data_IF_761789858021
#
_entry.id   IF_761789858021
#
_cell.length_a   1.000
_cell.length_b   1.000
_cell.length_c   1.000
_cell.angle_alpha   90.00
_cell.angle_beta   90.00
_cell.angle_gamma   90.00
#
_symmetry.space_group_name_H-M   'P 1'
#
loop_
_entity.id
_entity.type
_entity.pdbx_description
1 polymer ?
#
# COMPACT_ATOMS: atom_id res chain seq x y z
N UNK A 1 -12.03 98.20 0.64
CA UNK A 1 -12.08 98.44 -0.96
C UNK A 1 -10.66 97.77 -1.35
N UNK A 2 -10.78 97.45 -2.71
CA UNK A 2 -9.77 96.86 -3.45
C UNK A 2 -9.21 95.77 -3.36
N UNK A 3 -8.92 94.63 -4.30
CA UNK A 3 -9.36 94.28 -5.87
C UNK A 3 -9.59 92.64 -5.41
N UNK A 4 -9.88 91.58 -6.02
CA UNK A 4 -9.97 90.65 -6.43
C UNK A 4 -9.50 90.49 -8.16
N UNK A 5 -8.26 89.60 -7.89
CA UNK A 5 -7.81 89.10 -9.58
C UNK A 5 -6.96 87.89 -9.80
N UNK A 6 -8.48 86.86 -9.96
CA UNK A 6 -8.45 85.99 -10.93
C UNK A 6 -7.16 85.02 -10.84
N UNK A 7 -6.79 83.51 -10.11
CA UNK A 7 -5.70 82.32 -9.95
C UNK A 7 -6.36 81.44 -11.48
N UNK A 8 -6.60 81.09 -12.74
CA UNK A 8 -6.08 80.14 -13.38
C UNK A 8 -5.36 79.11 -12.97
N UNK A 9 -6.35 78.08 -12.77
CA UNK A 9 -5.75 77.09 -12.17
C UNK A 9 -6.12 76.20 -13.69
N UNK A 10 -5.04 75.31 -14.14
CA UNK A 10 -4.68 74.57 -15.53
C UNK A 10 -5.12 73.38 -14.22
N UNK A 11 -6.08 72.54 -14.16
CA UNK A 11 -5.59 71.36 -13.88
C UNK A 11 -5.42 70.60 -15.48
N UNK A 12 -4.03 69.98 -15.29
CA UNK A 12 -3.84 68.71 -16.05
C UNK A 12 -4.11 67.25 -15.71
N UNK A 13 -5.32 67.09 -16.26
CA UNK A 13 -5.80 65.72 -15.74
C UNK A 13 -4.93 64.91 -16.86
N UNK A 14 -3.88 64.18 -16.27
CA UNK A 14 -2.97 63.64 -17.02
C UNK A 14 -3.63 62.38 -16.52
N UNK A 15 -4.55 61.62 -16.94
CA UNK A 15 -4.99 60.86 -17.20
C UNK A 15 -3.58 59.50 -17.64
N UNK A 16 -3.59 59.00 -16.58
CA UNK A 16 -2.17 57.49 -17.15
C UNK A 16 -3.64 56.74 -17.75
N UNK A 17 -3.88 57.04 -19.02
CA UNK A 17 -4.55 55.45 -19.98
C UNK A 17 -3.03 54.85 -20.14
N UNK A 18 -2.64 53.81 -19.15
CA UNK A 18 -1.95 52.73 -19.20
C UNK A 18 -2.62 51.95 -20.71
N UNK A 19 -2.13 52.29 -21.50
CA UNK A 19 -2.53 51.60 -22.65
C UNK A 19 -1.86 50.03 -22.58
N UNK A 20 -2.92 49.15 -22.76
CA UNK A 20 -2.54 47.43 -22.19
C UNK A 20 -1.65 47.27 -23.39
N UNK A 21 -0.33 47.32 -23.16
CA UNK A 21 0.28 46.91 -24.53
C UNK A 21 0.65 45.21 -24.92
N UNK A 22 -0.23 45.06 -25.81
CA UNK A 22 -0.82 43.60 -26.73
C UNK A 22 0.35 43.38 -27.45
N UNK A 23 0.63 41.89 -27.18
CA UNK A 23 2.34 41.69 -27.56
C UNK A 23 1.73 41.09 -28.80
N UNK A 24 2.68 41.05 -29.64
CA UNK A 24 3.11 40.31 -31.30
C UNK A 24 3.11 39.39 -31.44
N UNK A 25 3.64 38.80 -32.21
CA UNK A 25 4.17 37.46 -32.45
C UNK A 25 5.56 37.86 -32.68
N UNK A 26 5.93 38.93 -33.45
CA UNK A 26 7.46 39.31 -33.31
C UNK A 26 8.16 40.13 -32.13
N UNK A 27 7.12 40.79 -31.44
CA UNK A 27 7.83 40.94 -29.77
C UNK A 27 8.18 39.33 -29.01
N UNK A 28 7.22 38.69 -29.28
CA UNK A 28 7.19 36.97 -28.50
C UNK A 28 8.72 36.39 -28.66
N UNK A 29 8.60 36.58 -30.18
CA UNK A 29 10.10 35.89 -30.64
C UNK A 29 10.87 36.60 -29.69
N UNK A 30 11.37 37.90 -29.99
CA UNK A 30 12.01 38.49 -29.27
C UNK A 30 12.53 37.97 -28.02
N UNK A 31 11.36 38.29 -26.90
CA UNK A 31 11.35 37.51 -25.77
C UNK A 31 11.81 36.05 -25.32
N UNK A 32 11.29 35.45 -26.61
CA UNK A 32 12.38 34.17 -26.60
C UNK A 32 13.60 34.02 -26.71
N UNK A 33 14.02 34.66 -27.91
CA UNK A 33 15.91 34.87 -27.73
C UNK A 33 16.35 35.15 -26.99
N UNK A 34 15.59 36.22 -26.11
CA UNK A 34 16.24 36.89 -24.85
C UNK A 34 15.99 35.90 -23.61
N UNK A 35 15.18 34.97 -23.28
CA UNK A 35 14.78 33.76 -22.42
C UNK A 35 14.22 34.87 -21.20
N UNK A 36 13.42 35.78 -21.92
CA UNK A 36 12.42 36.36 -20.69
C UNK A 36 11.79 35.73 -20.94
N UNK A 37 11.92 34.65 -19.65
CA UNK A 37 10.40 33.65 -19.52
C UNK A 37 9.09 34.35 -19.26
N UNK A 38 9.17 34.66 -17.89
CA UNK A 38 8.04 35.16 -17.31
C UNK A 38 7.17 36.32 -17.88
N UNK A 39 7.94 37.27 -19.23
CA UNK A 39 7.07 38.53 -19.83
C UNK A 39 6.79 37.79 -21.42
N UNK A 40 7.47 36.54 -21.48
CA UNK A 40 7.06 35.89 -22.59
C UNK A 40 5.67 35.25 -21.87
N UNK A 41 5.33 34.48 -21.06
CA UNK A 41 4.44 33.66 -20.39
C UNK A 41 3.43 34.70 -19.84
N UNK A 42 3.09 35.73 -19.40
CA UNK A 42 2.33 36.70 -19.10
C UNK A 42 1.96 37.00 -20.60
N UNK A 43 2.35 37.36 -21.48
CA UNK A 43 2.02 37.86 -22.93
C UNK A 43 1.43 36.93 -23.98
N UNK A 44 1.98 35.45 -23.57
CA UNK A 44 1.67 34.27 -24.26
C UNK A 44 0.21 34.62 -25.14
N UNK A 45 -1.04 35.18 -23.93
CA UNK A 45 -2.54 34.94 -24.40
C UNK A 45 -2.56 36.39 -25.33
N UNK A 46 -2.17 36.84 -25.68
CA UNK A 46 -2.46 38.23 -26.53
C UNK A 46 -2.21 38.16 -27.89
N UNK A 47 -1.87 37.07 -28.10
CA UNK A 47 -2.33 36.17 -29.53
C UNK A 47 -3.33 35.67 -29.47
N UNK A 48 -4.03 36.56 -30.85
CA UNK A 48 -5.59 36.31 -30.65
C UNK A 48 -5.89 34.51 -31.24
N UNK A 49 -6.73 33.53 -30.68
CA UNK A 49 -6.87 32.67 -30.61
C UNK A 49 -6.87 32.07 -32.26
N UNK A 50 -7.00 32.69 -33.52
CA UNK A 50 -7.28 32.48 -35.24
C UNK A 50 -5.36 32.77 -35.13
N UNK A 51 -4.21 33.08 -34.39
CA UNK A 51 -2.93 33.46 -35.03
C UNK A 51 -2.07 32.90 -34.12
N UNK A 52 -2.95 31.88 -33.37
CA UNK A 52 -2.22 30.99 -32.52
C UNK A 52 -1.68 29.25 -33.23
N UNK A 53 -0.50 29.85 -34.45
CA UNK A 53 0.12 28.86 -35.12
C UNK A 53 0.59 28.41 -34.53
N UNK A 54 1.28 27.23 -35.84
CA UNK A 54 2.39 25.91 -35.18
C UNK A 54 3.66 26.39 -34.24
N UNK A 55 4.00 28.06 -34.94
CA UNK A 55 4.73 28.11 -34.39
C UNK A 55 5.10 28.92 -32.73
N UNK A 56 3.58 29.77 -32.63
CA UNK A 56 3.54 30.14 -31.49
C UNK A 56 3.22 28.80 -30.34
N UNK A 57 2.95 27.70 -30.40
CA UNK A 57 2.66 26.57 -29.85
C UNK A 57 3.58 26.20 -29.13
N UNK A 58 5.15 26.14 -30.75
CA UNK A 58 6.11 25.26 -30.15
C UNK A 58 7.15 26.27 -29.25
N UNK A 59 6.65 27.87 -29.63
CA UNK A 59 8.02 28.46 -28.43
C UNK A 59 7.23 28.56 -26.94
N UNK A 60 5.81 28.86 -27.00
CA UNK A 60 4.77 28.67 -25.88
C UNK A 60 5.28 27.91 -24.92
N UNK A 61 5.02 26.47 -25.29
CA UNK A 61 5.98 25.18 -24.78
C UNK A 61 6.89 25.21 -24.32
N UNK A 62 7.94 25.38 -24.77
CA UNK A 62 9.33 25.64 -25.24
C UNK A 62 9.57 26.77 -24.14
N UNK A 63 9.13 28.15 -24.04
CA UNK A 63 9.71 29.21 -22.80
C UNK A 63 8.69 28.61 -21.58
N UNK A 64 7.51 27.81 -21.67
CA UNK A 64 7.19 27.07 -19.89
C UNK A 64 8.45 25.97 -19.98
N UNK A 65 8.65 25.18 -20.67
CA UNK A 65 9.44 23.92 -20.27
C UNK A 65 10.67 24.78 -19.60
N UNK A 66 11.74 25.56 -20.48
CA UNK A 66 12.30 25.55 -20.24
C UNK A 66 12.74 26.76 -18.90
N UNK A 67 11.74 27.31 -18.51
CA UNK A 67 11.39 28.62 -17.31
C UNK A 67 11.61 27.29 -16.08
N UNK A 68 10.73 26.21 -16.13
CA UNK A 68 10.48 25.51 -15.05
C UNK A 68 11.82 24.70 -14.95
N UNK A 69 12.52 24.11 -15.80
CA UNK A 69 13.65 23.70 -15.85
C UNK A 69 14.86 24.81 -15.09
N UNK A 70 15.01 25.82 -15.76
CA UNK A 70 15.89 26.54 -15.10
C UNK A 70 15.69 27.01 -13.79
N UNK A 71 14.56 27.03 -12.69
CA UNK A 71 14.25 26.43 -11.46
C UNK A 71 14.52 25.42 -10.91
N UNK A 72 13.69 24.57 -11.24
CA UNK A 72 14.64 23.38 -10.16
C UNK A 72 15.76 23.03 -11.08
N UNK A 73 16.65 23.64 -12.06
CA UNK A 73 18.32 23.59 -12.22
C UNK A 73 19.16 24.76 -11.05
N UNK A 74 18.10 25.45 -10.02
CA UNK A 74 18.41 26.46 -9.74
C UNK A 74 18.25 26.26 -8.16
N UNK A 75 17.53 25.18 -8.08
CA UNK A 75 17.02 24.44 -6.91
C UNK A 75 15.82 25.57 -6.18
N UNK A 76 15.61 26.17 -6.88
CA UNK A 76 14.32 27.23 -6.52
C UNK A 76 12.94 26.55 -6.58
N UNK A 77 12.52 26.46 -4.93
CA UNK A 77 11.07 25.75 -4.88
C UNK A 77 10.20 26.76 -3.91
N UNK A 78 9.71 27.55 -4.46
CA UNK A 78 9.15 28.44 -3.48
C UNK A 78 7.53 28.47 -3.54
N UNK A 79 6.66 28.89 -2.90
CA UNK A 79 5.06 28.97 -3.08
C UNK A 79 4.72 29.82 -3.96
N UNK A 80 5.26 31.05 -4.32
CA UNK A 80 5.12 32.22 -5.61
C UNK A 80 5.72 31.28 -6.74
N UNK A 81 6.83 30.80 -7.13
CA UNK A 81 6.91 29.75 -8.12
C UNK A 81 6.03 28.75 -8.31
N UNK A 82 5.40 27.82 -6.99
CA UNK A 82 4.47 27.04 -7.47
C UNK A 82 3.25 27.62 -7.83
N UNK A 83 2.63 28.84 -7.61
CA UNK A 83 1.50 29.05 -7.82
C UNK A 83 1.26 29.20 -9.65
N UNK A 84 2.52 30.00 -9.98
CA UNK A 84 2.74 30.43 -11.11
C UNK A 84 2.41 29.36 -11.97
N UNK A 85 3.21 28.35 -11.86
CA UNK A 85 3.81 27.30 -13.19
C UNK A 85 2.03 26.25 -12.84
N UNK A 86 1.48 26.40 -11.46
CA UNK A 86 -0.06 26.01 -11.53
C UNK A 86 -1.27 26.97 -12.80
N UNK A 87 -1.09 28.34 -12.58
CA UNK A 87 -1.41 29.00 -12.99
C UNK A 87 -1.36 28.96 -14.99
N UNK A 88 -0.11 28.94 -15.14
CA UNK A 88 -0.13 28.24 -16.64
C UNK A 88 -0.42 27.09 -17.23
N UNK A 89 -0.78 26.42 -16.42
CA UNK A 89 -1.93 25.32 -16.98
C UNK A 89 -3.56 25.55 -17.23
N UNK A 90 -3.88 27.17 -17.33
CA UNK A 90 -4.95 27.50 -18.03
C UNK A 90 -4.06 27.93 -19.10
N UNK A 91 -3.13 27.97 -19.99
CA UNK A 91 -2.85 28.13 -21.12
C UNK A 91 -3.20 27.01 -21.78
N UNK A 92 -4.26 26.34 -22.33
CA UNK A 92 -4.71 25.35 -23.06
C UNK A 92 -4.07 24.07 -24.01
N UNK A 93 -2.65 24.25 -24.61
CA UNK A 93 -1.26 23.80 -25.05
C UNK A 93 -0.64 23.59 -24.09
N UNK A 94 -0.47 24.05 -23.03
CA UNK A 94 0.73 23.69 -21.92
C UNK A 94 -0.26 22.58 -21.00
N UNK A 95 -1.81 22.88 -21.05
CA UNK A 95 -1.96 21.65 -19.88
C UNK A 95 -2.14 20.12 -20.32
N UNK A 96 -2.21 20.10 -22.04
CA UNK A 96 -2.10 19.05 -22.88
C UNK A 96 -0.66 18.39 -23.02
N UNK A 97 0.52 19.40 -23.16
CA UNK A 97 1.81 18.79 -23.32
C UNK A 97 2.63 18.11 -22.55
N UNK A 98 3.28 16.93 -22.87
CA UNK A 98 3.38 16.07 -21.81
C UNK A 98 4.92 16.10 -21.01
N UNK A 99 5.76 17.39 -22.00
CA UNK A 99 6.92 17.48 -21.22
C UNK A 99 6.52 18.99 -20.48
N UNK A 100 5.74 19.88 -20.77
CA UNK A 100 5.90 20.94 -19.51
C UNK A 100 4.92 20.16 -18.34
N UNK A 101 4.15 19.14 -18.42
CA UNK A 101 3.62 18.48 -17.46
C UNK A 101 4.57 17.91 -16.65
N UNK A 102 5.13 17.11 -17.34
CA UNK A 102 6.15 16.64 -16.32
C UNK A 102 6.99 17.31 -15.56
N UNK A 103 7.64 18.71 -16.15
CA UNK A 103 8.46 19.58 -15.48
C UNK A 103 7.14 20.07 -14.34
N UNK A 104 6.08 20.53 -14.80
CA UNK A 104 5.16 21.06 -13.21
C UNK A 104 5.26 19.97 -12.34
N UNK A 105 5.41 18.92 -12.77
CA UNK A 105 5.18 17.63 -11.57
C UNK A 105 6.07 17.49 -10.75
N UNK A 106 7.57 17.64 -11.79
CA UNK A 106 9.00 17.28 -10.82
C UNK A 106 9.36 19.21 -10.42
N UNK A 107 8.85 20.25 -10.79
CA UNK A 107 8.76 21.21 -9.42
C UNK A 107 7.89 21.05 -8.41
N UNK A 108 6.67 20.89 -8.64
CA UNK A 108 5.66 20.38 -7.62
C UNK A 108 6.24 19.52 -6.77
N UNK A 109 6.74 18.23 -6.77
CA UNK A 109 7.46 17.57 -5.91
C UNK A 109 8.51 18.36 -5.43
N UNK A 110 9.40 19.33 -5.75
CA UNK A 110 10.62 20.06 -4.78
C UNK A 110 10.34 20.96 -4.02
N UNK A 111 8.84 21.15 -4.44
CA UNK A 111 8.12 22.20 -3.68
C UNK A 111 7.59 21.81 -2.49
N UNK A 112 6.60 20.40 -2.58
CA UNK A 112 6.11 19.84 -1.66
C UNK A 112 6.91 19.36 -0.63
N UNK A 113 8.56 18.35 -1.31
CA UNK A 113 9.06 18.08 -0.46
C UNK A 113 9.53 18.88 0.68
N UNK A 114 10.12 20.75 0.92
CA UNK A 114 9.89 21.50 1.59
C UNK A 114 8.65 22.40 2.01
N UNK A 115 7.49 21.81 2.07
CA UNK A 115 6.53 22.20 2.29
C UNK A 115 5.78 21.41 3.54
N UNK A 116 5.98 21.95 5.15
CA UNK A 116 5.71 21.49 6.36
C UNK A 116 4.46 21.76 6.55
N UNK A 117 3.93 22.50 6.54
CA UNK A 117 2.59 23.33 7.31
C UNK A 117 1.21 22.67 6.50
N UNK A 118 0.58 22.38 7.49
CA UNK A 118 -0.70 21.60 7.17
C UNK A 118 -1.30 22.74 5.67
N UNK A 119 -1.41 23.97 5.33
CA UNK A 119 -1.90 24.37 3.69
C UNK A 119 -1.50 23.46 2.93
N UNK A 120 -0.21 23.05 2.89
CA UNK A 120 0.38 22.23 1.65
C UNK A 120 -0.59 20.94 1.90
N UNK A 121 -1.36 20.63 2.57
CA UNK A 121 -1.95 18.85 2.23
C UNK A 121 -3.02 19.54 1.45
N UNK A 122 -4.22 20.63 1.64
CA UNK A 122 -4.97 21.31 0.56
C UNK A 122 -4.29 21.61 -0.65
N UNK A 123 -3.02 22.47 -0.54
CA UNK A 123 -2.71 22.72 -2.26
C UNK A 123 -1.93 20.98 -3.01
N UNK A 124 -1.91 19.92 -2.24
CA UNK A 124 -1.32 18.86 -2.60
C UNK A 124 -2.35 17.91 -3.13
N UNK A 125 -3.56 18.32 -2.87
CA UNK A 125 -4.80 17.58 -2.80
C UNK A 125 -5.56 18.47 -4.29
N UNK A 126 -5.61 19.21 -4.41
CA UNK A 126 -5.61 20.71 -5.25
C UNK A 126 -5.05 20.27 -7.01
N UNK A 127 -3.50 20.44 -6.69
CA UNK A 127 -2.79 19.39 -7.76
C UNK A 127 -2.69 18.27 -8.56
N UNK A 128 -2.96 17.58 -6.75
CA UNK A 128 -2.91 15.91 -7.60
C UNK A 128 -4.32 15.72 -7.95
N UNK A 129 -5.65 16.19 -7.85
CA UNK A 129 -6.46 16.29 -8.44
C UNK A 129 -6.54 16.54 -10.47
N UNK A 130 -5.28 17.56 -10.41
CA UNK A 130 -5.78 18.19 -11.87
C UNK A 130 -3.97 17.48 -12.94
N UNK A 131 -2.94 16.93 -11.97
CA UNK A 131 -2.05 16.58 -12.50
C UNK A 131 -2.20 15.45 -13.49
N UNK A 132 -1.40 15.40 -14.14
CA UNK A 132 -1.04 14.43 -15.02
C UNK A 132 -0.21 13.13 -14.12
N UNK A 133 -0.72 12.12 -13.99
CA UNK A 133 0.00 11.29 -12.70
C UNK A 133 1.13 10.20 -14.28
N UNK A 134 2.45 10.26 -13.36
CA UNK A 134 3.36 9.97 -13.69
C UNK A 134 3.99 8.62 -12.70
N UNK A 135 3.92 7.81 -12.71
CA UNK A 135 4.22 6.37 -12.00
C UNK A 135 5.45 6.64 -10.66
N UNK A 136 7.06 7.05 -11.70
CA UNK A 136 7.80 7.43 -10.99
C UNK A 136 7.88 8.58 -9.98
N UNK A 137 6.74 9.41 -9.65
CA UNK A 137 6.67 10.84 -9.58
C UNK A 137 5.25 10.73 -8.66
N UNK A 138 4.56 9.61 -8.78
CA UNK A 138 3.40 9.66 -7.90
C UNK A 138 3.89 8.59 -6.73
N UNK A 139 4.92 7.42 -7.00
CA UNK A 139 5.65 6.90 -6.13
C UNK A 139 6.68 7.58 -5.04
N UNK A 140 7.48 9.07 -5.96
CA UNK A 140 7.91 10.02 -4.76
C UNK A 140 7.46 11.02 -3.99
N UNK A 141 5.72 10.90 -4.35
CA UNK A 141 4.43 11.66 -3.66
C UNK A 141 4.30 10.67 -2.74
N UNK A 142 4.16 9.73 -2.98
CA UNK A 142 3.72 8.67 -2.25
C UNK A 142 4.60 8.31 -0.74
N UNK A 143 6.68 8.44 -0.91
CA UNK A 143 7.12 8.12 -0.46
C UNK A 143 7.43 9.58 0.89
N UNK A 144 6.94 10.49 0.54
CA UNK A 144 6.94 11.89 0.80
C UNK A 144 5.92 11.70 1.82
N UNK A 145 4.69 11.70 1.76
CA UNK A 145 3.18 11.05 2.61
C UNK A 145 2.99 9.78 3.37
N UNK A 146 3.79 9.03 3.39
CA UNK A 146 3.73 7.53 3.44
C UNK A 146 3.25 7.52 5.31
N UNK A 147 4.98 8.19 6.22
CA UNK A 147 4.68 8.16 7.20
C UNK A 147 4.01 9.36 8.00
N UNK A 148 3.25 10.06 7.05
CA UNK A 148 3.13 11.27 7.81
C UNK A 148 1.48 11.94 7.62
N UNK A 149 0.50 10.96 6.56
CA UNK A 149 -0.43 11.28 6.32
C UNK A 149 -1.08 10.13 5.76
N UNK A 150 -1.51 8.75 6.55
CA UNK A 150 -2.04 7.60 5.88
C UNK A 150 -3.44 7.77 5.04
N UNK A 151 -4.17 8.73 4.91
CA UNK A 151 -5.77 9.25 4.01
C UNK A 151 -4.76 9.87 2.52
N UNK A 152 -3.71 10.55 2.97
CA UNK A 152 -3.20 10.98 0.90
C UNK A 152 -2.51 9.57 1.01
N UNK A 153 -1.43 8.53 1.63
CA UNK A 153 -0.97 7.90 1.47
C UNK A 153 -1.56 6.53 0.59
N UNK A 154 -3.47 6.41 1.09
CA UNK A 154 -4.31 5.43 0.80
C UNK A 154 -4.57 5.71 -0.84
N UNK A 155 -5.07 6.88 -0.82
CA UNK A 155 -5.44 7.71 -2.14
C UNK A 155 -4.29 7.93 -3.38
N UNK A 156 -3.12 7.77 -3.07
CA UNK A 156 -2.19 8.48 -4.11
C UNK A 156 -1.60 6.65 -4.29
N UNK A 157 -1.40 6.01 -3.47
CA UNK A 157 -1.11 4.20 -3.36
C UNK A 157 -1.21 3.63 -4.97
N UNK A 158 -2.62 3.82 -5.18
CA UNK A 158 -3.81 3.19 -6.38
C UNK A 158 -2.72 3.83 -8.04
N UNK A 159 -2.05 4.60 -7.92
CA UNK A 159 -1.47 5.86 -8.94
C UNK A 159 -0.50 5.20 -9.80
N UNK A 160 0.23 4.46 -8.61
CA UNK A 160 2.01 3.99 -9.54
C UNK A 160 1.56 2.18 -9.40
N UNK A 161 0.57 1.57 -8.37
CA UNK A 161 0.24 0.12 -8.07
C UNK A 161 -0.63 -0.49 -8.86
N UNK A 162 -1.24 0.46 -10.35
CA UNK A 162 -2.02 -0.11 -11.30
C UNK A 162 -1.32 0.56 -12.51
N UNK A 163 -0.38 0.68 -12.79
CA UNK A 163 0.62 1.74 -13.88
C UNK A 163 1.32 0.28 -14.23
N UNK A 164 2.09 0.83 -16.16
CA UNK A 164 3.02 -0.25 -16.54
C UNK A 164 3.75 0.12 -15.55
N UNK A 165 4.63 -0.68 -15.40
CA UNK A 165 5.90 -1.69 -14.64
C UNK A 165 5.18 -1.26 -12.52
N UNK A 166 4.42 -1.56 -12.40
CA UNK A 166 3.61 -1.40 -11.09
C UNK A 166 4.39 -2.73 -10.41
N UNK A 167 5.22 -3.49 -10.91
CA UNK A 167 5.97 -4.64 -10.07
C UNK A 167 7.31 -4.19 -9.65
N UNK A 168 7.83 -2.74 -10.19
CA UNK A 168 8.94 -2.43 -9.38
C UNK A 168 8.58 -1.48 -8.49
N UNK A 169 7.86 -1.48 -7.97
CA UNK A 169 7.34 -0.72 -6.89
C UNK A 169 6.53 -1.29 -5.69
N UNK A 170 5.98 -2.91 -6.08
CA UNK A 170 5.11 -3.20 -5.27
C UNK A 170 6.00 -4.56 -4.87
N UNK A 171 7.32 -4.63 -5.52
CA UNK A 171 8.19 -5.09 -4.68
C UNK A 171 8.66 -4.72 -3.31
N UNK A 172 8.41 -3.49 -3.00
CA UNK A 172 9.14 -3.04 -1.89
C UNK A 172 8.04 -3.37 -0.54
N UNK A 173 8.96 -3.90 0.09
CA UNK A 173 8.37 -4.11 1.41
C UNK A 173 6.89 -3.24 2.22
N UNK A 174 7.62 -2.10 2.00
CA UNK A 174 6.41 -0.80 2.71
C UNK A 174 5.24 -0.69 2.23
N UNK A 175 6.03 -0.82 0.68
CA UNK A 175 4.22 -0.41 -0.07
C UNK A 175 3.42 -1.76 -0.08
N UNK A 176 4.14 -2.94 -0.02
CA UNK A 176 2.87 -4.34 0.67
C UNK A 176 2.79 -3.88 1.83
N UNK A 177 3.18 -3.61 2.93
CA UNK A 177 2.35 -3.24 4.18
C UNK A 177 1.58 -2.31 3.83
N UNK A 178 1.46 -1.31 3.38
CA UNK A 178 0.81 -0.05 3.10
C UNK A 178 -0.63 -0.48 2.22
N UNK A 179 -0.46 -1.25 0.71
CA UNK A 179 -1.68 -2.00 0.16
C UNK A 179 -2.22 -2.98 0.98
N UNK A 180 -1.49 -3.70 1.86
CA UNK A 180 -2.41 -5.01 2.64
C UNK A 180 -3.16 -4.22 4.03
N UNK A 181 -2.62 -3.45 4.46
CA UNK A 181 -3.50 -2.32 5.30
C UNK A 181 -4.81 -2.03 4.75
N UNK A 182 -4.68 -1.26 3.81
CA UNK A 182 -6.08 -0.70 2.62
C UNK A 182 -7.16 -2.37 2.53
N UNK A 183 -5.92 -3.16 1.92
CA UNK A 183 -7.19 -3.98 1.54
C UNK A 183 -7.72 -4.69 3.00
N UNK A 184 -7.06 -4.38 4.08
CA UNK A 184 -7.92 -4.93 5.43
C UNK A 184 -8.81 -4.48 5.78
N UNK A 185 -9.04 -3.28 5.43
CA UNK A 185 -10.29 -2.52 5.56
C UNK A 185 -11.13 -2.98 4.66
N UNK A 186 -10.60 -3.01 3.55
CA UNK A 186 -11.97 -3.23 1.94
C UNK A 186 -12.36 -4.72 2.37
N UNK A 187 -11.28 -5.31 2.53
CA UNK A 187 -11.41 -6.98 2.33
C UNK A 187 -12.34 -7.63 3.45
N UNK A 188 -12.33 -7.23 5.05
CA UNK A 188 -13.06 -7.17 6.15
C UNK A 188 -14.04 -8.33 5.64
N UNK A 189 -15.18 -7.56 5.23
CA UNK A 189 -16.85 -8.55 5.02
C UNK A 189 -16.61 -8.85 3.56
N UNK A 190 -15.87 -8.73 2.55
CA UNK A 190 -15.95 -9.16 1.23
C UNK A 190 -15.66 -10.48 1.40
N UNK A 191 -16.89 -11.63 0.19
CA UNK A 191 -16.50 -12.78 -0.13
C UNK A 191 -15.43 -12.80 -0.60
N UNK A 192 -14.89 -13.93 -1.07
CA UNK A 192 -13.94 -14.82 -1.27
C UNK A 192 -13.73 -14.65 -2.75
N UNK A 193 -14.83 -14.76 -3.56
CA UNK A 193 -15.16 -14.48 -5.02
C UNK A 193 -15.20 -13.07 -5.41
N UNK A 194 -15.43 -12.18 -4.83
CA UNK A 194 -15.45 -11.17 -4.80
C UNK A 194 -14.52 -9.94 -4.69
N UNK A 195 -13.19 -10.69 -4.00
CA UNK A 195 -12.13 -10.08 -3.19
C UNK A 195 -11.19 -9.46 -4.46
N UNK A 196 -11.21 -10.11 -5.75
CA UNK A 196 -10.43 -9.60 -6.74
C UNK A 196 -10.84 -8.44 -7.89
N UNK A 197 -12.00 -8.38 -7.84
CA UNK A 197 -12.40 -6.88 -8.03
C UNK A 197 -12.23 -5.94 -7.39
N UNK A 198 -12.31 -6.28 -5.93
CA UNK A 198 -11.59 -5.55 -4.71
C UNK A 198 -10.36 -4.58 -4.49
N UNK A 199 -9.82 -5.77 -5.09
CA UNK A 199 -8.56 -5.82 -5.17
C UNK A 199 -7.13 -4.97 -6.18
N UNK A 200 -8.07 -5.19 -7.36
CA UNK A 200 -7.90 -4.38 -8.84
C UNK A 200 -8.54 -3.01 -8.42
N UNK A 201 -9.08 -2.68 -7.61
CA UNK A 201 -9.53 -1.19 -7.63
C UNK A 201 -8.27 -0.53 -7.15
N UNK A 202 -7.21 -1.10 -6.22
CA UNK A 202 -6.00 -0.54 -5.47
C UNK A 202 -4.66 -1.15 -6.23
N UNK A 203 -4.81 -2.19 -6.67
CA UNK A 203 -3.01 -2.72 -7.76
C UNK A 203 -4.00 -4.03 -8.52
N UNK A 204 -2.80 -3.38 -9.41
CA UNK A 204 -3.27 -4.71 -10.76
C UNK A 204 -3.00 -5.70 -10.84
N UNK A 205 -2.89 -6.84 -11.85
CA UNK A 205 -2.20 -8.62 -11.30
C UNK A 205 -0.68 -8.21 -11.35
N UNK A 206 0.34 -7.28 -11.91
CA UNK A 206 1.69 -7.63 -12.02
C UNK A 206 2.09 -7.12 -10.48
N UNK A 207 1.77 -5.67 -10.38
CA UNK A 207 1.80 -5.54 -8.61
C UNK A 207 1.72 -6.90 -7.51
N UNK A 208 0.10 -7.31 -7.81
CA UNK A 208 -0.04 -8.20 -7.23
C UNK A 208 0.60 -9.52 -6.96
N UNK A 209 1.00 -9.99 -8.33
CA UNK A 209 2.11 -11.14 -8.56
C UNK A 209 3.31 -10.96 -8.11
N UNK A 210 4.04 -9.87 -7.94
CA UNK A 210 5.35 -9.12 -8.00
C UNK A 210 5.59 -9.31 -6.07
N UNK A 211 4.11 -9.37 -5.49
CA UNK A 211 4.16 -9.35 -3.72
C UNK A 211 3.93 -10.70 -3.05
N UNK A 212 3.36 -11.71 -4.15
CA UNK A 212 3.19 -12.88 -3.47
C UNK A 212 3.76 -14.07 -2.64
N UNK A 213 5.04 -14.04 -3.11
CA UNK A 213 6.09 -14.59 -2.09
C UNK A 213 5.71 -13.92 -0.49
N UNK A 214 6.16 -12.59 -0.64
CA UNK A 214 6.06 -11.92 0.94
C UNK A 214 4.55 -12.02 1.49
N UNK A 215 3.55 -12.15 1.18
CA UNK A 215 2.08 -12.42 1.38
C UNK A 215 2.56 -13.69 1.62
N UNK A 216 2.52 -14.72 0.78
CA UNK A 216 2.57 -15.99 1.64
C UNK A 216 3.33 -16.12 2.73
N UNK A 217 4.57 -15.79 2.56
CA UNK A 217 5.52 -15.74 4.00
C UNK A 217 4.53 -15.41 5.16
N UNK A 218 4.13 -14.30 4.70
CA UNK A 218 3.33 -13.63 5.86
C UNK A 218 2.09 -14.25 6.45
N UNK A 219 1.05 -15.04 5.47
CA UNK A 219 0.26 -15.61 5.54
C UNK A 219 0.81 -16.78 6.99
N UNK A 220 1.72 -18.02 6.24
CA UNK A 220 2.34 -18.80 7.09
C UNK A 220 2.77 -18.70 8.59
N UNK A 221 3.15 -17.02 8.60
CA UNK A 221 3.89 -17.27 9.91
C UNK A 221 2.89 -17.02 11.04
N UNK A 222 3.32 -17.82 12.09
CA UNK A 222 2.68 -17.99 13.08
C UNK A 222 2.21 -16.95 14.32
N UNK A 223 3.06 -15.92 14.08
CA UNK A 223 2.94 -14.48 14.38
C UNK A 223 1.54 -13.76 13.97
N UNK A 224 0.91 -13.35 12.87
CA UNK A 224 0.37 -12.97 12.49
C UNK A 224 -1.45 -13.34 13.17
N UNK A 225 -2.17 -12.24 13.12
CA UNK A 225 -3.60 -12.53 13.93
C UNK A 225 -4.03 -13.33 13.12
N UNK A 226 -5.03 -14.33 13.14
CA UNK A 226 -6.43 -15.09 12.23
C UNK A 226 -7.37 -13.77 11.35
N UNK A 227 -7.06 -12.95 11.74
CA UNK A 227 -7.93 -11.94 10.94
C UNK A 227 -6.84 -11.00 9.55
N UNK A 228 -5.39 -10.65 9.80
CA UNK A 228 -5.03 -10.45 9.24
C UNK A 228 -4.42 -11.85 7.95
N UNK A 229 -4.46 -12.70 8.70
CA UNK A 229 -4.48 -13.94 7.60
C UNK A 229 -5.75 -14.35 7.14
N UNK A 230 -6.75 -13.72 7.43
CA UNK A 230 -8.10 -13.83 6.41
C UNK A 230 -7.95 -13.23 5.40
N UNK A 231 -6.69 -11.88 5.22
CA UNK A 231 -6.94 -11.11 4.39
C UNK A 231 -6.11 -11.48 3.30
N UNK A 232 -4.96 -11.94 4.03
CA UNK A 232 -3.98 -12.26 3.21
C UNK A 232 -3.76 -13.35 1.83
N UNK A 233 -4.88 -14.59 2.71
CA UNK A 233 -5.89 -15.60 2.09
C UNK A 233 -6.39 -14.84 1.00
N UNK A 234 -7.14 -14.27 1.10
CA UNK A 234 -8.04 -13.55 0.26
C UNK A 234 -7.30 -12.95 -0.86
N UNK A 235 -6.65 -12.17 -0.99
CA UNK A 235 -5.24 -11.68 -1.98
C UNK A 235 -4.58 -12.70 -2.64
N UNK A 236 -4.19 -13.88 -1.90
CA UNK A 236 -3.63 -15.21 -2.74
C UNK A 236 -4.42 -15.70 -3.61
N UNK A 237 -5.83 -16.46 -2.47
CA UNK A 237 -6.27 -17.14 -3.23
C UNK A 237 -7.39 -16.82 -4.17
N UNK A 238 -7.71 -15.55 -4.42
CA UNK A 238 -8.60 -14.97 -5.60
C UNK A 238 -8.04 -14.42 -6.54
N UNK A 239 -6.38 -14.42 -6.44
CA UNK A 239 -5.39 -14.15 -7.54
C UNK A 239 -4.49 -15.70 -8.30
N UNK A 240 -4.97 -16.87 -7.74
CA UNK A 240 -4.41 -17.83 -7.83
C UNK A 240 -2.99 -18.32 -7.72
N UNK A 241 -2.30 -17.34 -6.24
CA UNK A 241 -1.17 -17.12 -6.03
C UNK A 241 -0.59 -18.04 -5.20
N UNK A 242 -1.79 -19.10 -4.67
CA UNK A 242 -1.36 -20.10 -3.47
C UNK A 242 -1.08 -21.12 -3.87
N UNK A 243 -0.18 -21.79 -3.28
CA UNK A 243 0.18 -23.34 -3.59
C UNK A 243 -0.37 -24.12 -3.00
N UNK A 244 -1.41 -25.42 -3.51
CA UNK A 244 -2.09 -26.22 -2.61
C UNK A 244 -1.13 -26.70 -1.28
N UNK A 245 -0.24 -26.76 -1.25
CA UNK A 245 0.72 -27.39 -0.11
C UNK A 245 0.52 -26.09 0.57
N UNK A 246 0.91 -24.60 0.02
CA UNK A 246 0.70 -23.59 1.09
C UNK A 246 -0.61 -23.22 1.76
N UNK A 247 -1.68 -23.75 1.09
CA UNK A 247 -2.85 -23.86 1.58
C UNK A 247 -3.46 -24.86 2.55
N UNK A 248 -2.63 -25.71 2.36
CA UNK A 248 -3.09 -27.05 3.24
C UNK A 248 -2.26 -26.40 4.89
N UNK A 249 -1.10 -26.01 4.43
CA UNK A 249 -0.55 -25.55 5.55
C UNK A 249 -0.94 -24.69 6.53
N UNK A 250 -1.87 -23.05 5.80
CA UNK A 250 -2.40 -22.16 6.21
C UNK A 250 -3.64 -22.54 6.88
N UNK A 251 -4.65 -23.57 6.11
CA UNK A 251 -5.76 -23.88 6.66
C UNK A 251 -5.95 -24.78 8.70
N UNK A 252 -4.47 -25.36 7.91
CA UNK A 252 -4.13 -26.52 9.23
C UNK A 252 -3.98 -25.54 10.55
N UNK A 253 -2.72 -24.46 9.89
CA UNK A 253 -2.43 -23.55 11.21
C UNK A 253 -3.39 -22.67 11.59
N UNK A 254 -4.65 -22.24 10.70
CA UNK A 254 -5.48 -21.47 10.90
C UNK A 254 -6.46 -21.83 11.68
N UNK A 255 -6.47 -23.15 12.08
CA UNK A 255 -7.30 -24.41 12.80
C UNK A 255 -6.59 -24.19 14.25
N UNK A 256 -5.47 -24.58 14.16
CA UNK A 256 -4.67 -24.79 15.23
C UNK A 256 -4.56 -23.66 16.12
N UNK A 257 -4.60 -22.39 15.58
CA UNK A 257 -4.24 -21.00 16.26
C UNK A 257 -5.61 -20.30 16.71
N UNK A 258 -6.53 -21.10 16.73
CA UNK A 258 -8.21 -20.51 17.07
C UNK A 258 -8.45 -20.03 15.94
N UNK A 259 -9.34 -20.82 14.96
CA UNK A 259 -10.03 -20.00 13.94
C UNK A 259 -11.24 -18.98 14.02
N UNK A 260 -11.54 -17.85 13.15
CA UNK A 260 -12.67 -17.47 13.32
C UNK A 260 -13.81 -17.74 12.58
N UNK A 261 -14.84 -17.69 13.10
CA UNK A 261 -16.36 -18.46 11.99
C UNK A 261 -16.54 -17.42 11.25
N UNK A 262 -16.66 -18.44 10.10
CA UNK A 262 -16.93 -17.37 8.62
C UNK A 262 -16.46 -18.79 7.63
N UNK A 263 -16.22 -17.92 5.96
CA UNK A 263 -16.14 -18.72 5.15
C UNK A 263 -14.96 -19.31 4.96
N UNK A 264 -14.01 -18.91 5.43
CA UNK A 264 -12.19 -19.03 5.57
C UNK A 264 -12.32 -20.43 6.81
N UNK A 265 -12.78 -20.17 8.11
CA UNK A 265 -13.15 -21.40 8.99
C UNK A 265 -14.11 -22.67 7.98
N UNK A 266 -14.94 -22.60 7.26
CA UNK A 266 -15.88 -23.83 6.71
C UNK A 266 -14.90 -24.49 5.40
N UNK A 267 -14.20 -23.42 4.50
CA UNK A 267 -12.97 -23.49 3.58
C UNK A 267 -11.97 -25.01 4.26
N UNK A 268 -11.53 -24.24 5.47
CA UNK A 268 -10.08 -25.03 6.43
C UNK A 268 -10.56 -26.33 6.98
N UNK A 269 -11.90 -26.31 7.44
CA UNK A 269 -12.59 -27.40 8.19
C UNK A 269 -13.09 -29.05 6.94
N UNK A 270 -13.49 -27.93 5.73
CA UNK A 270 -13.71 -29.03 4.80
C UNK A 270 -12.22 -29.30 3.69
N UNK A 271 -11.23 -28.36 4.08
CA UNK A 271 -9.69 -28.77 3.64
C UNK A 271 -9.22 -29.84 4.46
N UNK A 272 -8.94 -29.92 6.20
CA UNK A 272 -8.46 -30.57 6.31
C UNK A 272 -9.22 -32.46 5.99
N UNK A 273 -10.37 -32.08 6.17
CA UNK A 273 -11.48 -33.52 5.80
C UNK A 273 -10.85 -34.41 4.46
N UNK A 274 -10.19 -33.46 3.62
CA UNK A 274 -9.91 -33.73 1.99
C UNK A 274 -8.40 -34.32 2.24
N UNK A 275 -7.75 -33.26 2.56
CA UNK A 275 -5.83 -33.54 3.17
C UNK A 275 -6.14 -35.12 3.61
N UNK A 276 -6.71 -35.56 5.11
CA UNK A 276 -6.88 -36.63 5.81
C UNK A 276 -7.08 -38.00 4.95
N UNK A 277 -7.87 -37.82 4.00
CA UNK A 277 -8.17 -39.15 2.96
C UNK A 277 -7.11 -39.50 1.92
N UNK A 278 -5.98 -38.25 2.14
CA UNK A 278 -5.04 -38.65 0.91
C UNK A 278 -3.54 -38.17 1.52
N UNK A 279 -3.31 -39.89 1.49
CA UNK A 279 -1.91 -40.56 2.23
C UNK A 279 -0.55 -39.50 1.96
N UNK A 280 -0.22 -39.30 0.94
CA UNK A 280 0.89 -38.27 0.46
C UNK A 280 0.66 -36.96 0.65
N UNK A 281 -0.45 -36.26 0.57
CA UNK A 281 -0.63 -35.12 0.87
C UNK A 281 -1.04 -34.81 2.47
N UNK A 282 -1.39 -36.24 3.15
CA UNK A 282 -1.42 -36.10 4.71
C UNK A 282 -0.32 -35.65 5.38
N UNK A 283 0.90 -36.61 4.73
CA UNK A 283 2.33 -37.00 5.22
C UNK A 283 3.08 -35.91 4.67
N UNK A 284 3.03 -35.20 3.45
CA UNK A 284 3.57 -33.73 3.23
C UNK A 284 3.13 -32.61 4.33
N UNK A 285 2.03 -32.35 4.58
CA UNK A 285 2.03 -31.33 5.91
C UNK A 285 2.21 -32.00 6.63
N UNK A 286 1.54 -32.95 7.63
CA UNK A 286 2.00 -33.01 9.08
C UNK A 286 3.87 -33.06 9.08
N UNK A 287 4.82 -33.43 8.31
CA UNK A 287 5.52 -33.18 8.20
C UNK A 287 6.23 -31.85 8.17
N UNK A 288 5.48 -31.17 7.72
CA UNK A 288 5.80 -29.26 7.35
C UNK A 288 5.25 -28.44 8.75
N UNK A 289 4.01 -29.11 9.48
CA UNK A 289 3.45 -28.71 11.19
C UNK A 289 4.59 -29.11 11.55
N UNK A 290 4.95 -30.47 11.75
CA UNK A 290 6.36 -30.73 12.56
C UNK A 290 7.49 -30.20 12.41
N UNK A 291 7.53 -29.45 11.54
CA UNK A 291 8.89 -28.68 11.09
C UNK A 291 9.04 -27.37 11.93
N UNK A 292 7.71 -26.95 12.38
CA UNK A 292 7.50 -25.64 12.67
C UNK A 292 8.09 -25.09 13.98
N UNK A 293 9.08 -24.14 14.60
CA UNK A 293 9.13 -23.74 15.94
C UNK A 293 8.27 -22.31 16.16
N UNK A 294 7.63 -22.23 17.35
CA UNK A 294 7.15 -22.73 18.01
C UNK A 294 6.01 -24.11 17.25
N UNK A 295 5.29 -25.29 17.38
CA UNK A 295 4.15 -26.06 16.99
C UNK A 295 2.86 -25.22 17.35
N UNK A 296 2.27 -25.35 16.60
CA UNK A 296 0.88 -24.16 16.48
C UNK A 296 0.16 -25.34 17.09
N UNK A 297 -0.46 -24.93 18.28
CA UNK A 297 -1.28 -25.12 19.36
C UNK A 297 -2.41 -24.37 20.48
N UNK A 298 -2.24 -22.95 19.80
CA UNK A 298 -3.17 -22.11 20.91
C UNK A 298 -4.56 -22.47 21.09
N UNK A 299 -4.92 -23.42 20.24
CA UNK A 299 -5.95 -23.85 20.05
C UNK A 299 -6.52 -24.28 21.32
N UNK A 300 -5.43 -24.97 21.88
CA UNK A 300 -5.21 -26.16 23.38
C UNK A 300 -5.46 -25.31 24.40
N UNK A 301 -5.17 -23.93 24.36
CA UNK A 301 -5.55 -22.97 25.49
C UNK A 301 -6.71 -22.47 25.67
N UNK A 302 -7.86 -22.43 24.48
CA UNK A 302 -8.91 -21.68 24.14
C UNK A 302 -9.87 -21.79 25.23
N UNK A 303 -10.10 -20.31 25.76
CA UNK A 303 -10.80 -20.13 27.03
C UNK A 303 -12.41 -20.75 26.94
N UNK A 304 -13.00 -21.13 25.56
CA UNK A 304 -14.04 -21.80 25.70
C UNK A 304 -13.79 -23.40 25.18
N UNK A 305 -13.97 -23.79 26.55
CA UNK A 305 -13.89 -25.44 26.41
C UNK A 305 -14.52 -26.54 25.43
N UNK A 306 -15.94 -25.59 24.71
CA UNK A 306 -16.87 -26.09 24.06
C UNK A 306 -15.88 -26.42 22.51
N UNK A 307 -15.54 -25.29 22.28
CA UNK A 307 -14.76 -24.81 21.19
C UNK A 307 -13.56 -25.34 20.93
N UNK A 308 -13.19 -25.24 22.20
CA UNK A 308 -11.55 -26.08 22.09
C UNK A 308 -11.61 -27.79 21.87
N UNK A 309 -12.43 -27.96 22.58
CA UNK A 309 -12.58 -29.48 22.75
C UNK A 309 -13.20 -29.88 21.61
N UNK A 310 -13.88 -29.67 20.57
CA UNK A 310 -14.52 -29.02 19.26
C UNK A 310 -13.65 -29.53 18.30
N UNK A 311 -12.34 -28.49 18.73
CA UNK A 311 -11.11 -28.25 17.26
C UNK A 311 -10.28 -29.49 17.80
N UNK A 312 -10.27 -29.87 19.01
CA UNK A 312 -9.46 -30.63 19.02
C UNK A 312 -9.29 -31.67 18.60
N UNK A 313 -10.79 -32.41 19.04
CA UNK A 313 -11.81 -33.65 18.71
C UNK A 313 -11.44 -33.84 16.82
N UNK A 314 -11.98 -32.24 16.48
CA UNK A 314 -11.78 -32.44 14.76
C UNK A 314 -10.48 -32.93 13.94
N UNK A 315 -9.01 -32.58 14.94
CA UNK A 315 -8.06 -32.49 14.50
C UNK A 315 -7.45 -33.97 15.02
N UNK A 316 -8.06 -34.45 16.02
CA UNK A 316 -7.87 -35.93 16.38
C UNK A 316 -8.35 -36.92 15.41
N UNK A 317 -9.66 -36.61 14.83
CA UNK A 317 -10.23 -37.68 13.89
C UNK A 317 -9.35 -37.75 12.52
N UNK A 318 -8.66 -36.36 12.09
CA UNK A 318 -8.60 -35.79 11.07
C UNK A 318 -6.39 -36.47 10.85
N UNK A 319 -6.01 -35.71 11.91
CA UNK A 319 -4.56 -35.77 12.01
C UNK A 319 -4.16 -36.20 13.71
N UNK A 320 -4.29 -37.16 14.09
CA UNK A 320 -4.28 -37.77 15.18
C UNK A 320 -2.16 -38.09 15.61
N UNK A 321 -1.69 -38.35 14.20
CA UNK A 321 -0.51 -38.10 14.69
C UNK A 321 0.71 -36.72 14.71
N UNK A 322 -0.21 -36.01 14.16
CA UNK A 322 -0.16 -34.46 14.46
C UNK A 322 -0.24 -33.90 16.53
N UNK A 323 -1.21 -34.53 16.82
CA UNK A 323 -1.32 -34.34 18.18
C UNK A 323 -0.30 -35.57 18.87
N UNK A 324 -0.08 -36.88 18.60
CA UNK A 324 0.97 -37.64 18.78
C UNK A 324 2.32 -36.59 19.18
N UNK A 325 2.63 -36.16 17.85
CA UNK A 325 4.02 -35.46 17.51
C UNK A 325 4.27 -34.42 18.36
N UNK A 326 3.10 -33.36 19.13
CA UNK A 326 2.89 -32.04 19.45
C UNK A 326 3.51 -32.74 20.77
N UNK A 327 2.46 -34.06 21.53
CA UNK A 327 3.09 -34.17 23.09
C UNK A 327 4.32 -35.28 22.92
N UNK A 328 5.05 -35.74 22.14
CA UNK A 328 6.18 -35.87 22.18
C UNK A 328 6.87 -34.97 22.07
N UNK A 329 6.92 -34.22 21.18
CA UNK A 329 7.82 -33.09 21.29
C UNK A 329 8.23 -32.38 22.62
N UNK A 330 6.96 -31.98 22.98
CA UNK A 330 6.56 -31.59 24.80
C UNK A 330 7.48 -32.50 25.72
N UNK A 331 7.48 -33.93 25.46
CA UNK A 331 7.92 -34.52 26.04
C UNK A 331 9.42 -34.87 26.34
N UNK A 332 9.88 -34.63 24.74
CA UNK A 332 11.20 -34.43 24.84
C UNK A 332 11.96 -32.90 25.24
N UNK A 333 11.40 -32.18 25.46
CA UNK A 333 11.50 -30.96 25.78
C UNK A 333 11.73 -30.39 27.68
N UNK A 334 10.76 -31.57 27.96
CA UNK A 334 10.62 -31.67 29.74
C UNK A 334 11.59 -32.57 29.92
N UNK A 335 11.67 -33.45 28.84
CA UNK A 335 12.86 -34.52 29.60
C UNK A 335 14.39 -34.47 29.31
N UNK A 336 14.47 -32.72 29.33
CA UNK A 336 16.08 -32.37 28.25
C UNK A 336 16.53 -33.54 27.51
N UNK A 337 15.83 -34.37 26.85
CA UNK A 337 16.09 -34.96 25.86
C UNK A 337 16.77 -34.10 24.22
N UNK A 338 16.03 -33.48 24.08
CA UNK A 338 16.62 -32.17 22.66
C UNK A 338 16.72 -30.97 23.57
N UNK A 339 17.45 -30.45 22.79
CA UNK A 339 17.91 -28.67 23.04
C UNK A 339 16.96 -28.70 21.77
N UNK A 340 16.54 -27.63 22.48
CA UNK A 340 15.37 -26.40 21.70
C UNK A 340 16.01 -24.82 21.85
N UNK A 341 16.65 -24.57 20.92
CA UNK A 341 17.46 -22.98 20.89
C UNK A 341 16.54 -21.92 20.99
N UNK A 342 15.03 -21.98 20.96
CA UNK A 342 14.00 -20.85 20.91
C UNK A 342 12.91 -21.00 22.02
N UNK A 343 13.66 -22.18 22.62
CA UNK A 343 12.80 -22.50 24.21
C UNK A 343 11.77 -23.34 23.45
N UNK A 344 10.72 -23.20 24.87
CA UNK A 344 9.63 -24.96 24.62
C UNK A 344 8.82 -24.81 23.31
N UNK A 345 9.09 -25.56 22.41
CA UNK A 345 8.25 -25.92 21.02
C UNK A 345 6.94 -25.99 21.59
N UNK A 346 6.42 -26.20 22.30
CA UNK A 346 4.82 -26.81 22.67
C UNK A 346 4.25 -25.81 23.71
N UNK A 347 4.51 -24.95 23.45
CA UNK A 347 3.83 -23.43 24.61
C UNK A 347 2.56 -24.21 25.35
N UNK A 348 1.77 -24.61 24.64
CA UNK A 348 0.37 -25.09 24.87
C UNK A 348 0.26 -26.52 25.58
N UNK A 349 1.31 -27.23 25.32
CA UNK A 349 1.09 -28.85 26.06
C UNK A 349 0.14 -29.06 27.01
N UNK A 350 1.09 -28.76 28.51
CA UNK A 350 0.20 -28.34 29.30
C UNK A 350 -1.58 -28.59 29.31
N UNK A 351 -1.58 -27.48 28.74
CA UNK A 351 -3.31 -27.32 27.97
C UNK A 351 -4.10 -28.25 27.39
N UNK A 352 -3.40 -29.00 26.41
CA UNK A 352 -3.54 -30.24 25.48
C UNK A 352 -3.67 -31.18 26.71
N UNK A 353 -2.59 -31.62 27.49
CA UNK A 353 -2.75 -32.35 28.35
C UNK A 353 -3.72 -32.29 29.05
N UNK A 354 -4.17 -31.32 29.95
CA UNK A 354 -5.34 -31.18 30.75
C UNK A 354 -6.77 -31.72 30.39
N UNK A 355 -7.17 -31.15 28.69
CA UNK A 355 -7.80 -31.46 28.02
C UNK A 355 -8.07 -32.94 27.36
N UNK A 356 -7.39 -33.43 27.72
CA UNK A 356 -7.10 -34.70 27.08
C UNK A 356 -7.04 -35.76 28.48
N UNK A 357 -7.02 -35.53 29.45
CA UNK A 357 -6.88 -36.21 30.49
C UNK A 357 -8.22 -37.47 30.57
N UNK A 358 -9.38 -37.32 30.68
CA UNK A 358 -10.58 -38.03 30.09
C UNK A 358 -11.08 -38.48 29.04
N UNK A 359 -10.30 -38.37 28.21
CA UNK A 359 -10.56 -38.28 26.72
C UNK A 359 -9.46 -39.02 25.41
N UNK A 360 -10.07 -40.20 24.50
CA UNK A 360 -9.06 -40.64 24.00
C UNK A 360 -8.42 -39.98 22.63
N UNK A 361 -8.06 -38.78 22.92
CA UNK A 361 -7.07 -37.76 22.12
C UNK A 361 -5.61 -38.04 22.18
N UNK A 362 -5.10 -38.25 23.28
CA UNK A 362 -3.84 -39.22 23.11
C UNK A 362 -3.79 -40.27 24.25
N UNK A 363 -2.86 -41.05 23.68
CA UNK A 363 -2.51 -42.24 24.23
C UNK A 363 -2.00 -42.60 25.32
N UNK A 364 -2.71 -43.82 26.01
CA UNK A 364 -2.46 -43.22 27.75
C UNK A 364 -0.83 -43.56 27.94
N UNK A 365 -0.30 -44.00 27.32
CA UNK A 365 1.50 -44.55 27.31
C UNK A 365 2.16 -43.06 27.28
N UNK A 366 1.56 -42.27 25.99
CA UNK A 366 1.95 -40.83 26.14
C UNK A 366 1.66 -39.85 27.21
N UNK A 367 0.43 -40.17 27.81
CA UNK A 367 0.46 -39.51 29.14
C UNK A 367 1.01 -39.67 30.33
N UNK A 368 1.26 -41.23 30.41
CA UNK A 368 2.20 -41.27 31.46
C UNK A 368 3.55 -40.95 31.54
N UNK A 369 4.38 -40.88 30.46
CA UNK A 369 5.33 -40.60 29.90
C UNK A 369 5.50 -38.55 30.73
N UNK A 370 4.54 -37.86 29.53
CA UNK A 370 4.42 -36.84 30.12
C UNK A 370 4.36 -36.48 31.80
N UNK A 371 3.93 -37.04 32.59
CA UNK A 371 3.20 -37.33 33.93
C UNK A 371 4.33 -37.29 34.56
N UNK A 372 5.79 -38.72 34.10
CA UNK A 372 7.11 -38.44 34.41
C UNK A 372 7.75 -37.61 33.79
N UNK A 373 7.60 -36.71 32.70
CA UNK A 373 9.10 -35.78 32.42
C UNK A 373 8.77 -34.37 33.07
N UNK A 374 7.57 -34.35 34.03
CA UNK A 374 7.48 -32.86 34.58
C UNK A 374 8.16 -33.06 36.12
N UNK A 375 8.71 -34.27 36.28
CA UNK A 375 9.21 -33.84 37.85
C UNK A 375 10.76 -33.75 38.00
N UNK A 376 11.09 -32.81 37.43
CA UNK A 376 12.55 -32.05 37.43
C UNK A 376 12.03 -30.53 37.02
#
# INVERSE_FOLDING_TARGET
>A
MINALAIIFTILLCAKTSAVQIYTMKDLNVLYEQKAYKEYLAHALDIRPSLRNKKWRELTTKMASDYVSSLINKGVSTYNGFKYIENLTNIPILKKDDFFQLKRTQYAYSYFKSCTKETCRKEFKEFWRTAKHYPDYDFKFYELFRLKDSRTTNYILPYFTKSSGSEFYCKKGHVVNDLVRILETELRLTRIGKSKEVILKFADKDCISSLSKQITESLLSLKKSNMKKITLFKILKSNNLISNSDEDLFFATYILQGPIVGEVFNLAWNRIIKVSQTYKRREKLLRRMLSMDPLPGEVFAHPDTSKRDTLIKFFHRNFPEYLEGYVKTCINYYSGAVEHPYGNPTIHCDSLMKATKKRPWIQDHLKIKYSGSKKF
#
